data_IF_047827903757
#
_entry.id   IF_047827903757
#
_cell.length_a   1.000
_cell.length_b   1.000
_cell.length_c   1.000
_cell.angle_alpha   90.00
_cell.angle_beta   90.00
_cell.angle_gamma   90.00
#
_symmetry.space_group_name_H-M   'P 1'
#
loop_
_entity.id
_entity.type
_entity.pdbx_description
1 polymer ?
#
# COMPACT_ATOMS: atom_id res chain seq x y z
N UNK A 1 -27.68 -22.17 42.52
CA UNK A 1 -26.93 -20.90 41.92
C UNK A 1 -25.38 -21.57 41.75
N UNK A 2 -25.26 -21.75 40.77
CA UNK A 2 -24.61 -20.51 39.33
C UNK A 2 -23.40 -21.63 38.78
N UNK A 3 -23.25 -22.46 38.29
CA UNK A 3 -22.36 -22.31 36.70
C UNK A 3 -21.50 -21.65 36.76
N UNK A 4 -20.24 -22.44 36.23
CA UNK A 4 -19.39 -21.99 36.26
C UNK A 4 -18.76 -22.42 34.60
N UNK A 5 -19.11 -20.76 33.62
CA UNK A 5 -19.18 -21.05 32.47
C UNK A 5 -17.68 -20.78 32.25
N UNK A 6 -16.90 -22.10 31.66
CA UNK A 6 -15.61 -22.37 30.69
C UNK A 6 -15.83 -21.32 30.34
N UNK A 7 -14.46 -20.35 29.78
CA UNK A 7 -13.80 -19.53 29.11
C UNK A 7 -13.40 -19.94 27.68
N UNK A 8 -14.45 -19.48 26.73
CA UNK A 8 -14.08 -20.16 25.15
C UNK A 8 -12.18 -19.44 25.50
N UNK A 9 -11.50 -20.35 24.80
CA UNK A 9 -9.99 -20.34 23.65
C UNK A 9 -10.58 -19.76 22.84
N UNK A 10 -10.34 -18.31 22.69
CA UNK A 10 -10.27 -17.07 21.43
C UNK A 10 -9.22 -18.34 20.59
N UNK A 11 -9.12 -18.88 19.52
CA UNK A 11 -8.35 -19.66 18.34
C UNK A 11 -8.32 -18.39 17.96
N UNK A 12 -6.81 -17.73 18.34
CA UNK A 12 -6.35 -16.78 17.05
C UNK A 12 -5.53 -17.20 16.26
N UNK A 13 -5.94 -18.12 15.27
CA UNK A 13 -5.58 -18.87 14.01
C UNK A 13 -4.39 -17.76 14.09
N UNK A 14 -3.18 -18.10 14.07
CA UNK A 14 -2.22 -17.59 13.61
C UNK A 14 -2.19 -18.34 11.91
N UNK A 15 -2.66 -17.62 11.50
CA UNK A 15 -2.46 -18.06 9.59
C UNK A 15 -1.40 -18.16 9.40
N UNK A 16 -0.64 -19.25 8.72
CA UNK A 16 0.87 -19.21 8.66
C UNK A 16 1.09 -18.43 7.51
N UNK A 17 2.01 -17.49 7.60
CA UNK A 17 2.04 -16.59 6.60
C UNK A 17 2.81 -16.63 5.21
N UNK A 18 2.45 -18.07 4.98
CA UNK A 18 2.73 -18.83 3.68
C UNK A 18 1.17 -18.60 2.85
N UNK A 19 -0.28 -17.99 3.21
CA UNK A 19 -1.29 -18.36 2.68
C UNK A 19 -1.96 -16.87 2.49
N UNK A 20 -1.22 -15.95 2.48
CA UNK A 20 -1.55 -14.36 2.25
C UNK A 20 -0.98 -13.81 1.17
N UNK A 21 -1.72 -12.44 0.14
CA UNK A 21 -1.09 -11.84 -1.04
C UNK A 21 -1.13 -10.79 -0.40
N UNK A 22 0.00 -10.16 -1.13
CA UNK A 22 0.02 -8.86 -0.95
C UNK A 22 -0.01 -7.61 -2.08
N UNK A 23 -0.72 -6.49 -1.87
CA UNK A 23 -1.22 -5.63 -2.61
C UNK A 23 -0.98 -4.64 -2.78
N UNK A 24 -0.29 -3.38 -3.62
CA UNK A 24 -0.20 -2.58 -3.61
C UNK A 24 -1.56 -1.38 -4.05
N UNK A 25 -1.96 -0.40 -3.13
CA UNK A 25 -2.94 0.14 -3.54
C UNK A 25 -2.67 1.54 -4.11
N UNK A 26 -2.63 1.80 -5.26
CA UNK A 26 -1.85 2.94 -5.77
C UNK A 26 -2.87 4.04 -6.50
N UNK A 27 -3.03 5.44 -5.41
CA UNK A 27 -3.66 6.21 -5.88
C UNK A 27 -3.36 7.62 -6.72
N UNK A 28 -4.26 7.20 -7.97
CA UNK A 28 -4.20 8.08 -8.82
C UNK A 28 -4.92 9.12 -9.10
N UNK A 29 -4.73 10.39 -8.85
CA UNK A 29 -5.91 11.69 -8.70
C UNK A 29 -5.73 12.49 -10.24
N UNK A 30 -6.84 12.78 -10.75
CA UNK A 30 -6.66 13.39 -11.86
C UNK A 30 -6.15 14.93 -11.41
N UNK A 31 -6.05 16.04 -12.43
CA UNK A 31 -6.04 17.49 -11.76
C UNK A 31 -7.09 17.71 -11.28
N UNK A 32 -8.34 17.85 -11.67
CA UNK A 32 -9.27 18.14 -11.23
C UNK A 32 -9.43 17.75 -9.59
N UNK A 33 -9.38 16.53 -9.51
CA UNK A 33 -9.20 15.77 -8.12
C UNK A 33 -7.94 16.66 -6.74
N UNK A 34 -7.06 16.54 -7.68
CA UNK A 34 -5.95 17.45 -7.21
C UNK A 34 -6.02 18.70 -6.73
N UNK A 35 -6.89 19.55 -7.66
CA UNK A 35 -7.59 21.11 -7.61
C UNK A 35 -8.54 21.19 -6.54
N UNK A 36 -9.66 19.98 -6.56
CA UNK A 36 -10.69 20.18 -5.46
C UNK A 36 -10.48 19.62 -4.02
N UNK A 37 -8.97 19.17 -4.08
CA UNK A 37 -8.73 18.55 -2.84
C UNK A 37 -8.34 19.53 -1.46
N UNK A 38 -7.79 20.48 -2.72
CA UNK A 38 -7.28 22.21 -1.81
C UNK A 38 -8.42 22.95 -1.02
N UNK A 39 -9.71 22.74 -1.47
CA UNK A 39 -11.07 22.97 -0.81
C UNK A 39 -11.21 22.60 0.39
N UNK A 40 -10.89 21.54 1.03
CA UNK A 40 -11.21 20.37 2.11
C UNK A 40 -9.52 20.29 2.64
N UNK A 41 -10.15 20.89 4.07
CA UNK A 41 -9.24 21.12 4.98
C UNK A 41 -8.17 20.01 5.36
N UNK A 42 -7.11 20.29 5.56
CA UNK A 42 -5.99 19.34 5.77
C UNK A 42 -6.25 18.23 7.30
N UNK A 43 -6.94 19.15 8.31
CA UNK A 43 -7.18 18.16 9.43
C UNK A 43 -7.88 16.96 8.71
N UNK A 44 -9.24 17.81 8.25
CA UNK A 44 -10.49 17.02 7.71
C UNK A 44 -9.71 15.43 6.66
N UNK A 45 -8.83 15.64 5.83
CA UNK A 45 -8.19 14.97 5.05
C UNK A 45 -7.33 13.57 5.75
N UNK A 46 -6.77 14.30 7.11
CA UNK A 46 -5.44 13.87 8.05
C UNK A 46 -6.85 12.63 8.78
N UNK A 47 -7.93 13.64 9.25
CA UNK A 47 -8.42 12.54 10.42
C UNK A 47 -9.44 11.41 9.39
N UNK A 48 -9.81 11.85 7.98
CA UNK A 48 -10.63 10.88 7.26
C UNK A 48 -9.65 9.29 7.00
N UNK A 49 -8.72 10.08 6.66
CA UNK A 49 -7.69 9.00 5.84
C UNK A 49 -7.57 7.92 6.99
N UNK A 50 -6.62 8.45 8.74
CA UNK A 50 -6.74 7.95 9.71
C UNK A 50 -7.62 7.26 10.12
N UNK A 51 -8.78 7.40 10.17
CA UNK A 51 -10.02 6.47 10.68
C UNK A 51 -9.47 5.01 9.78
N UNK A 52 -9.44 5.30 8.28
CA UNK A 52 -8.90 3.94 7.34
C UNK A 52 -8.00 3.46 7.81
N UNK A 53 -6.78 4.40 7.96
CA UNK A 53 -5.78 3.40 8.42
C UNK A 53 -5.79 2.81 9.87
N UNK A 54 -6.96 3.26 10.55
CA UNK A 54 -6.91 2.79 11.80
C UNK A 54 -7.36 1.24 11.85
N UNK A 55 -8.81 0.98 10.94
CA UNK A 55 -9.20 0.05 10.35
C UNK A 55 -8.43 -1.00 9.56
N UNK A 56 -7.33 -0.26 9.51
CA UNK A 56 -6.52 -1.41 8.13
C UNK A 56 -5.70 -2.08 8.88
N UNK A 57 -5.19 -1.29 10.60
CA UNK A 57 -3.81 -1.61 11.04
C UNK A 57 -4.33 -2.16 11.85
N UNK A 58 -5.63 -2.07 12.37
CA UNK A 58 -5.96 -2.92 13.80
C UNK A 58 -6.93 -4.14 13.13
N UNK A 59 -6.99 -4.49 11.76
CA UNK A 59 -7.19 -5.60 11.47
C UNK A 59 -5.87 -6.57 11.06
N UNK A 60 -4.89 -6.00 11.24
CA UNK A 60 -3.45 -6.45 10.88
C UNK A 60 -2.84 -6.46 9.40
N UNK A 61 -3.95 -6.03 8.46
CA UNK A 61 -4.01 -5.58 6.80
C UNK A 61 -3.17 -4.73 6.64
N UNK A 62 -2.55 -3.78 7.08
CA UNK A 62 -1.73 -2.46 6.83
C UNK A 62 0.03 -3.13 7.04
N UNK A 63 0.80 -3.03 5.76
CA UNK A 63 1.81 -3.35 5.15
C UNK A 63 2.99 -1.99 5.62
N UNK A 64 2.41 -0.72 4.83
CA UNK A 64 2.31 0.23 5.32
C UNK A 64 1.67 1.18 4.57
N UNK A 65 1.44 2.46 4.35
CA UNK A 65 1.05 3.84 3.37
C UNK A 65 1.57 4.99 3.79
N UNK A 66 1.59 5.35 2.75
CA UNK A 66 2.27 6.78 2.49
C UNK A 66 1.64 7.86 1.53
N UNK A 67 1.45 8.93 2.38
CA UNK A 67 1.04 9.92 0.92
C UNK A 67 2.84 10.56 0.19
N UNK A 68 2.64 11.09 -1.20
CA UNK A 68 3.61 11.59 -1.40
C UNK A 68 4.01 13.08 -1.37
N UNK A 69 5.08 13.74 -1.37
CA UNK A 69 4.84 15.06 -1.55
C UNK A 69 5.09 15.43 -3.00
N UNK A 70 4.18 16.78 -3.61
CA UNK A 70 4.01 16.91 -4.87
C UNK A 70 5.35 17.23 -5.92
N UNK A 71 5.13 16.35 -6.73
CA UNK A 71 6.86 16.90 -7.71
C UNK A 71 7.84 17.54 -7.47
N UNK A 72 7.07 19.22 -7.58
CA UNK A 72 7.50 20.71 -7.68
C UNK A 72 8.18 20.37 -6.12
N UNK A 73 7.61 19.52 -4.81
CA UNK A 73 8.70 19.50 -3.93
C UNK A 73 10.07 18.99 -4.00
N UNK A 74 11.02 18.67 -4.95
CA UNK A 74 12.18 17.69 -4.82
C UNK A 74 12.40 16.84 -5.91
N UNK A 75 11.15 16.44 -6.17
CA UNK A 75 10.67 15.15 -7.71
C UNK A 75 12.04 15.18 -8.45
N UNK A 76 12.60 14.38 -8.88
CA UNK A 76 13.08 13.94 -10.30
C UNK A 76 13.20 13.13 -10.56
N UNK A 77 13.19 12.69 -11.98
CA UNK A 77 12.79 11.95 -12.88
C UNK A 77 14.63 11.22 -13.48
N UNK A 78 14.94 9.56 -13.50
CA UNK A 78 15.92 9.49 -14.40
C UNK A 78 15.79 8.86 -15.40
N UNK A 79 15.97 9.13 -16.44
CA UNK A 79 16.11 8.59 -18.24
C UNK A 79 16.72 7.83 -18.47
N UNK A 80 16.62 6.10 -18.69
CA UNK A 80 17.77 5.23 -18.81
C UNK A 80 18.01 5.38 -20.35
N UNK A 81 17.19 5.86 -21.35
CA UNK A 81 16.95 5.70 -22.72
C UNK A 81 18.64 6.29 -23.29
N UNK A 82 19.78 6.87 -22.28
CA UNK A 82 20.88 7.31 -22.44
C UNK A 82 22.27 6.68 -21.86
N UNK A 83 23.20 6.90 -21.66
CA UNK A 83 24.28 6.07 -20.82
C UNK A 83 25.15 7.52 -20.93
N UNK A 84 25.97 7.96 -19.59
CA UNK A 84 24.51 7.97 -18.74
C UNK A 84 23.28 8.44 -18.46
N UNK A 85 22.31 7.94 -17.60
CA UNK A 85 20.72 8.14 -17.94
C UNK A 85 20.66 9.90 -17.35
N UNK A 86 20.04 10.76 -18.19
CA UNK A 86 19.49 12.05 -17.87
C UNK A 86 18.92 12.36 -16.84
N UNK A 87 18.99 13.34 -15.92
CA UNK A 87 18.56 13.45 -14.89
C UNK A 87 17.10 14.67 -15.21
N UNK A 88 16.34 14.18 -14.88
CA UNK A 88 14.88 15.63 -15.18
C UNK A 88 14.35 16.42 -13.74
N UNK A 89 13.91 17.48 -13.24
CA UNK A 89 12.65 17.84 -12.05
C UNK A 89 11.50 17.16 -12.70
N UNK A 90 11.09 16.75 -11.63
CA UNK A 90 9.47 17.26 -11.23
C UNK A 90 9.08 15.41 -11.58
N UNK A 91 8.30 15.40 -12.27
CA UNK A 91 7.57 13.71 -12.31
C UNK A 91 7.66 12.80 -13.95
N UNK A 92 7.77 11.94 -14.12
CA UNK A 92 7.92 11.45 -15.19
C UNK A 92 5.87 11.20 -15.91
N UNK A 93 6.14 11.45 -16.72
CA UNK A 93 4.94 11.81 -18.40
C UNK A 93 3.99 12.54 -17.33
N UNK A 94 2.70 12.04 -18.30
CA UNK A 94 1.43 13.46 -18.19
C UNK A 94 1.03 13.56 -16.90
N UNK A 95 0.34 14.29 -16.23
CA UNK A 95 -0.32 14.66 -14.91
C UNK A 95 -1.00 13.29 -14.34
N UNK A 96 -2.03 12.86 -15.44
CA UNK A 96 -2.74 11.86 -15.31
C UNK A 96 -2.29 10.18 -15.53
N UNK A 97 -0.35 10.54 -15.31
CA UNK A 97 0.16 9.20 -14.83
C UNK A 97 0.81 9.19 -13.80
N UNK A 98 0.24 10.58 -13.00
CA UNK A 98 1.38 10.15 -11.41
C UNK A 98 0.28 9.90 -10.28
N UNK A 99 0.86 9.43 -9.43
CA UNK A 99 0.22 9.13 -8.20
C UNK A 99 0.70 9.23 -7.03
N UNK A 100 0.00 10.12 -6.07
CA UNK A 100 0.03 10.78 -4.91
C UNK A 100 -0.06 10.20 -3.31
N UNK A 101 0.27 8.76 -3.24
CA UNK A 101 -0.19 8.22 -2.57
C UNK A 101 -0.13 6.80 -2.59
N UNK A 102 0.44 5.70 -1.90
CA UNK A 102 -0.21 4.18 -1.34
C UNK A 102 -0.50 4.01 0.09
N UNK A 103 -1.31 2.62 -0.52
CA UNK A 103 -1.15 1.62 0.65
C UNK A 103 -0.37 0.34 0.54
N UNK A 104 0.35 -0.13 1.48
CA UNK A 104 0.65 -1.86 0.86
C UNK A 104 0.10 -2.51 2.21
N UNK A 105 -1.11 -3.53 1.28
CA UNK A 105 -1.95 -4.29 2.50
C UNK A 105 -1.23 -5.60 2.09
N UNK A 106 -1.17 -6.82 2.86
CA UNK A 106 -1.29 -8.21 3.23
C UNK A 106 -2.83 -8.92 3.77
N UNK A 107 -3.72 -9.64 2.91
CA UNK A 107 -4.70 -10.21 2.69
C UNK A 107 -4.90 -11.74 3.05
N UNK A 108 -6.00 -11.90 2.92
CA UNK A 108 -5.76 -13.81 2.54
C UNK A 108 -6.35 -14.13 1.44
N UNK A 109 -6.86 -12.84 0.36
CA UNK A 109 -7.06 -13.42 -1.04
C UNK A 109 -7.16 -11.95 -1.50
N UNK A 110 -7.67 -12.03 -2.81
CA UNK A 110 -7.75 -11.07 -4.12
C UNK A 110 -9.55 -10.28 -3.50
N UNK A 111 -10.26 -10.94 -3.31
CA UNK A 111 -11.64 -10.15 -2.88
C UNK A 111 -11.25 -9.87 -1.90
N UNK A 112 -10.40 -9.97 -0.14
CA UNK A 112 -10.53 -9.44 0.55
C UNK A 112 -9.70 -8.31 0.34
N UNK A 113 -8.81 -7.76 -0.60
CA UNK A 113 -8.25 -6.81 -0.79
C UNK A 113 -8.81 -6.03 -1.40
N UNK A 114 -9.96 -6.37 -2.08
CA UNK A 114 -10.97 -5.72 -2.82
C UNK A 114 -11.83 -5.14 -2.12
N UNK A 115 -12.33 -5.66 -0.81
CA UNK A 115 -13.22 -5.02 0.38
C UNK A 115 -12.07 -3.95 0.81
N UNK A 116 -11.30 -4.19 1.45
CA UNK A 116 -10.52 -3.31 1.51
C UNK A 116 -10.28 -1.48 0.65
N UNK A 117 -10.09 -2.35 -0.85
CA UNK A 117 -10.14 -1.05 -2.22
C UNK A 117 -11.72 -0.24 -1.93
N UNK A 118 -12.61 -1.10 -1.43
CA UNK A 118 -14.14 -0.51 -1.76
C UNK A 118 -14.08 0.37 -0.44
N UNK A 119 -13.60 0.23 0.96
CA UNK A 119 -13.76 1.26 1.94
C UNK A 119 -12.90 2.24 2.10
N UNK A 120 -11.90 2.79 0.82
CA UNK A 120 -10.76 3.94 1.27
C UNK A 120 -11.29 4.76 0.80
N UNK A 121 -11.37 5.85 2.01
CA UNK A 121 -12.13 6.70 1.12
C UNK A 121 -11.78 8.17 0.17
N UNK A 122 -11.65 8.12 -1.09
CA UNK A 122 -11.27 8.50 -2.03
C UNK A 122 -12.77 9.07 -2.54
N UNK A 123 -12.41 10.54 -3.33
CA UNK A 123 -13.60 11.23 -3.83
C UNK A 123 -13.65 10.78 -5.48
N UNK A 124 -14.49 11.42 -6.39
CA UNK A 124 -14.74 11.66 -7.34
C UNK A 124 -13.25 12.52 -8.10
N UNK A 125 -12.74 11.44 -9.41
CA UNK A 125 -11.61 11.70 -10.23
C UNK A 125 -10.37 11.16 -9.55
N UNK A 126 -10.60 10.51 -8.57
CA UNK A 126 -9.51 9.65 -8.20
C UNK A 126 -9.85 7.86 -8.47
N UNK A 127 -8.85 7.42 -9.25
CA UNK A 127 -8.53 6.12 -9.09
C UNK A 127 -7.91 5.13 -8.60
N UNK A 128 -8.03 4.20 -7.93
CA UNK A 128 -7.43 3.52 -6.54
C UNK A 128 -6.58 2.19 -8.12
N UNK A 129 -5.79 2.33 -8.63
CA UNK A 129 -5.20 0.58 -8.96
C UNK A 129 -4.49 -0.09 -7.77
N UNK A 130 -4.96 -1.24 -8.02
CA UNK A 130 -4.48 -2.21 -6.89
C UNK A 130 -3.75 -3.56 -7.95
N UNK A 131 -2.25 -3.90 -7.60
CA UNK A 131 -1.18 -4.71 -8.08
C UNK A 131 -1.01 -5.32 -7.10
N UNK A 132 -0.96 -6.50 -7.75
CA UNK A 132 -0.26 -7.97 -6.35
C UNK A 132 0.99 -7.35 -6.70
N UNK A 133 1.57 -7.23 -5.25
CA UNK A 133 3.04 -7.90 -5.27
C UNK A 133 3.57 -9.18 -5.12
N UNK A 134 4.59 -9.62 -6.19
CA UNK A 134 4.95 -11.14 -5.73
C UNK A 134 5.83 -11.32 -4.41
N UNK A 135 5.61 -12.66 -4.57
CA UNK A 135 6.60 -13.16 -2.78
C UNK A 135 7.62 -13.49 -3.41
N UNK A 136 9.16 -13.69 -2.88
CA UNK A 136 9.90 -14.34 -2.78
C UNK A 136 10.18 -15.79 -3.10
N UNK A 137 8.81 -16.36 -2.82
CA UNK A 137 8.53 -17.66 -2.91
C UNK A 137 8.31 -17.80 -4.72
N UNK A 138 7.57 -16.87 -5.55
CA UNK A 138 6.77 -17.34 -6.63
C UNK A 138 8.91 -16.63 -7.44
N UNK A 139 10.12 -16.78 -7.38
CA UNK A 139 10.87 -16.67 -7.96
C UNK A 139 11.87 -17.57 -7.99
N UNK A 140 13.09 -17.90 -9.23
CA UNK A 140 13.88 -18.77 -9.09
C UNK A 140 15.08 -19.15 -7.79
N UNK A 141 14.18 -19.95 -6.95
CA UNK A 141 14.70 -20.76 -5.53
C UNK A 141 16.85 -20.77 -5.96
N UNK A 142 17.14 -20.99 -6.98
CA UNK A 142 18.48 -21.64 -7.53
C UNK A 142 19.10 -20.52 -7.33
N UNK A 143 18.19 -19.31 -7.68
CA UNK A 143 19.06 -17.60 -8.17
C UNK A 143 20.12 -17.20 -6.76
N UNK A 144 21.33 -16.94 -6.71
CA UNK A 144 22.00 -16.26 -5.64
C UNK A 144 20.86 -15.20 -5.06
N UNK A 145 20.44 -14.32 -5.38
CA UNK A 145 19.71 -13.16 -4.74
C UNK A 145 18.71 -13.14 -4.38
N UNK A 146 17.88 -14.13 -5.33
CA UNK A 146 16.68 -14.54 -4.35
C UNK A 146 16.64 -15.15 -2.96
N UNK A 147 17.70 -16.20 -3.14
CA UNK A 147 18.36 -16.99 -1.04
C UNK A 147 18.44 -15.48 -0.46
N UNK A 148 19.25 -14.31 -0.93
CA UNK A 148 19.78 -13.75 -0.15
C UNK A 148 18.43 -12.50 0.42
N UNK A 149 17.96 -12.52 -0.72
CA UNK A 149 16.74 -11.29 -0.64
C UNK A 149 16.28 -12.41 0.70
N UNK A 150 15.38 -13.39 0.49
CA UNK A 150 14.92 -14.23 1.73
C UNK A 150 15.49 -13.97 2.97
N UNK A 151 17.01 -14.48 2.99
CA UNK A 151 17.42 -13.81 4.22
C UNK A 151 17.67 -12.95 4.78
N UNK A 152 17.90 -11.69 3.94
CA UNK A 152 17.61 -10.13 3.92
C UNK A 152 16.08 -9.68 5.16
N UNK A 153 14.85 -10.63 4.15
CA UNK A 153 13.59 -9.67 4.95
C UNK A 153 13.37 -10.73 6.29
N UNK A 154 13.55 -12.50 6.37
CA UNK A 154 13.69 -12.89 7.40
C UNK A 154 13.97 -12.11 8.49
N UNK A 155 15.22 -11.77 8.66
CA UNK A 155 16.34 -10.67 8.93
C UNK A 155 15.47 -9.29 9.95
N UNK A 156 15.27 -8.42 8.85
CA UNK A 156 14.26 -7.48 9.04
C UNK A 156 12.54 -7.13 9.24
N UNK A 157 11.90 -8.13 9.35
CA UNK A 157 10.21 -8.32 9.78
C UNK A 157 10.60 -8.59 11.22
N UNK A 158 10.88 -7.47 12.14
CA UNK A 158 10.60 -7.09 13.51
C UNK A 158 9.45 -6.58 13.77
#
# INVERSE_FOLDING_TARGET
>A
MSSALTRGLNRHTTQSRGDTVRYMMIMRPTAEAVAASKDVSFDEMLTTMGRYNDELIAAGAMVSGEGLAPPEDGGFVLDFDSDPPTVTAGAYGDRDALFDGFWIIEVASREEAEKWALKCPLGPGVKLEMRRIPTVDEFPQDNEYVQKEKAWRDEHEK
#
